data_IF_602024345337
#
_entry.id   IF_602024345337
#
_cell.length_a   1.000
_cell.length_b   1.000
_cell.length_c   1.000
_cell.angle_alpha   90.00
_cell.angle_beta   90.00
_cell.angle_gamma   90.00
#
_symmetry.space_group_name_H-M   'P 1'
#
loop_
_entity.id
_entity.type
_entity.pdbx_description
1 polymer ?
#
# COMPACT_ATOMS: atom_id res chain seq x y z
N UNK A 1 17.17 50.48 -34.42
CA UNK A 1 15.33 50.42 -33.35
C UNK A 1 15.24 49.31 -32.89
N UNK A 2 15.93 48.50 -31.79
CA UNK A 2 15.40 47.57 -31.16
C UNK A 2 14.10 47.24 -30.07
N UNK A 3 13.21 46.99 -30.73
CA UNK A 3 12.04 46.40 -30.13
C UNK A 3 12.53 45.31 -28.99
N UNK A 4 12.34 45.88 -27.67
CA UNK A 4 12.24 44.27 -26.39
C UNK A 4 10.94 44.30 -25.83
N UNK A 5 10.15 43.16 -26.25
CA UNK A 5 9.28 42.60 -25.83
C UNK A 5 9.57 41.80 -24.77
N UNK A 6 8.89 42.72 -23.13
CA UNK A 6 9.70 41.95 -21.94
C UNK A 6 7.62 41.40 -21.81
N UNK A 7 7.97 39.87 -22.05
CA UNK A 7 6.82 39.23 -21.10
C UNK A 7 6.87 38.98 -19.87
N UNK A 8 6.46 39.52 -19.04
CA UNK A 8 6.41 39.58 -17.61
C UNK A 8 5.24 38.22 -17.42
N UNK A 9 5.79 37.02 -17.56
CA UNK A 9 5.20 36.06 -16.74
C UNK A 9 4.73 36.09 -15.53
N UNK A 10 3.65 36.51 -15.36
CA UNK A 10 3.16 36.93 -13.80
C UNK A 10 2.68 35.55 -13.77
N UNK A 11 3.26 35.00 -12.76
CA UNK A 11 2.89 33.84 -11.99
C UNK A 11 1.87 34.39 -11.09
N UNK A 12 1.05 34.15 -11.02
CA UNK A 12 -0.27 34.47 -10.64
C UNK A 12 -0.30 33.30 -9.04
N UNK A 13 0.64 33.65 -8.04
CA UNK A 13 0.29 32.19 -7.03
C UNK A 13 -1.18 32.96 -6.48
N UNK A 14 -1.35 31.74 -6.10
CA UNK A 14 -3.31 32.56 -5.68
C UNK A 14 -3.14 32.69 -4.22
N UNK A 15 -4.18 33.36 -3.46
CA UNK A 15 -4.35 34.14 -2.71
C UNK A 15 -3.75 33.26 -1.37
N UNK A 16 -3.11 33.54 -0.95
CA UNK A 16 -2.15 32.42 0.37
C UNK A 16 -2.59 32.59 1.49
N UNK A 17 -3.55 31.51 2.08
CA UNK A 17 -3.71 31.38 3.92
C UNK A 17 -3.00 32.26 4.87
N UNK A 18 -3.51 33.01 5.53
CA UNK A 18 -2.95 33.69 6.46
C UNK A 18 -3.39 33.63 8.04
N UNK A 19 -4.32 32.38 7.90
CA UNK A 19 -4.74 32.01 9.36
C UNK A 19 -4.20 31.41 10.15
N UNK A 20 -4.02 31.78 11.75
CA UNK A 20 -3.14 30.79 12.58
C UNK A 20 -3.78 29.85 13.28
N UNK A 21 -5.30 29.43 12.76
CA UNK A 21 -5.87 28.14 12.91
C UNK A 21 -5.41 27.35 12.69
N UNK A 22 -5.13 26.19 13.11
CA UNK A 22 -4.80 24.56 12.59
C UNK A 22 -6.01 23.78 12.55
N UNK A 23 -5.96 23.04 11.89
CA UNK A 23 -7.36 21.88 11.50
C UNK A 23 -6.30 20.32 11.90
N UNK A 24 -6.75 19.40 12.52
CA UNK A 24 -6.60 18.32 12.78
C UNK A 24 -7.69 17.27 12.29
N UNK A 25 -7.76 16.30 11.68
CA UNK A 25 -9.09 15.67 11.14
C UNK A 25 -8.45 14.16 11.45
N UNK A 26 -8.60 13.63 12.54
CA UNK A 26 -8.38 12.33 12.96
C UNK A 26 -9.50 11.29 12.44
N UNK A 27 -9.36 10.37 11.19
CA UNK A 27 -10.74 9.65 10.98
C UNK A 27 -10.33 8.30 11.83
N UNK A 28 -10.48 7.29 12.08
CA UNK A 28 -10.75 5.87 12.72
C UNK A 28 -11.55 4.72 12.03
N UNK A 29 -11.20 3.98 11.39
CA UNK A 29 -12.15 3.46 11.02
C UNK A 29 -12.90 2.38 11.55
N UNK A 30 -14.03 2.18 11.57
CA UNK A 30 -14.92 1.18 12.38
C UNK A 30 -15.07 1.67 14.02
N UNK A 31 -14.82 2.91 14.06
CA UNK A 31 -15.46 3.42 15.68
C UNK A 31 -16.56 3.33 15.87
N UNK A 32 -17.14 2.75 16.34
CA UNK A 32 -18.85 2.50 17.16
C UNK A 32 -18.55 3.31 18.08
N UNK A 33 -19.35 4.04 18.69
CA UNK A 33 -19.93 5.33 19.15
C UNK A 33 -20.14 4.70 20.21
N UNK A 34 -20.97 3.56 20.57
CA UNK A 34 -21.52 3.04 21.39
C UNK A 34 -20.54 2.85 22.73
N UNK A 35 -19.53 1.85 21.79
CA UNK A 35 -18.55 1.31 22.52
C UNK A 35 -17.43 2.24 23.25
N UNK A 36 -17.07 3.05 22.06
CA UNK A 36 -16.80 4.27 22.72
C UNK A 36 -17.08 4.84 24.03
N UNK A 37 -18.38 5.29 24.07
CA UNK A 37 -19.47 6.20 25.29
C UNK A 37 -18.56 4.89 26.41
N UNK A 38 -19.15 3.90 25.85
CA UNK A 38 -19.11 2.43 27.39
C UNK A 38 -17.36 2.55 27.29
N UNK A 39 -16.28 2.67 26.98
CA UNK A 39 -14.92 3.01 27.52
C UNK A 39 -14.51 4.26 27.70
N UNK A 40 -15.06 4.96 27.34
CA UNK A 40 -14.97 6.41 28.09
C UNK A 40 -15.24 6.58 29.66
N UNK A 41 -16.34 5.88 30.08
CA UNK A 41 -17.52 5.86 31.07
C UNK A 41 -16.21 4.87 32.03
N UNK A 42 -16.15 3.63 31.31
CA UNK A 42 -14.67 2.64 31.97
C UNK A 42 -13.70 2.55 32.52
N UNK A 43 -13.21 4.04 32.10
CA UNK A 43 -11.99 5.02 31.94
C UNK A 43 -10.70 4.37 31.31
N UNK A 44 -11.11 3.59 30.28
CA UNK A 44 -10.47 2.98 29.81
C UNK A 44 -9.61 4.36 28.29
N UNK A 45 -10.16 5.02 27.90
CA UNK A 45 -10.48 5.70 27.00
C UNK A 45 -10.20 7.52 27.39
N UNK A 46 -8.78 7.58 28.29
CA UNK A 46 -9.23 8.89 28.80
C UNK A 46 -9.18 10.18 28.11
N UNK A 47 -8.40 10.28 26.84
CA UNK A 47 -8.01 10.56 25.87
C UNK A 47 -9.19 11.42 24.54
N UNK A 48 -10.13 10.43 24.76
CA UNK A 48 -11.16 10.71 24.05
C UNK A 48 -12.64 11.20 25.35
N UNK A 49 -12.50 10.65 26.81
CA UNK A 49 -13.02 11.38 27.72
C UNK A 49 -12.99 12.83 27.60
N UNK A 50 -11.78 13.33 28.20
CA UNK A 50 -11.10 14.94 27.98
C UNK A 50 -11.37 15.87 26.57
N UNK A 51 -11.78 14.95 25.08
CA UNK A 51 -12.17 15.44 24.54
C UNK A 51 -13.37 15.89 24.32
N UNK A 52 -13.87 14.91 24.51
CA UNK A 52 -15.29 14.85 25.05
C UNK A 52 -16.19 16.51 25.55
N UNK A 53 -15.42 16.78 27.02
CA UNK A 53 -15.47 17.67 27.84
C UNK A 53 -15.42 18.45 27.31
N UNK A 54 -14.14 19.00 26.98
CA UNK A 54 -13.73 19.98 26.49
C UNK A 54 -13.98 20.53 25.27
N UNK A 55 -15.03 19.42 24.32
CA UNK A 55 -15.46 20.16 23.14
C UNK A 55 -17.07 19.27 22.88
N UNK A 56 -17.48 18.92 22.00
CA UNK A 56 -18.30 18.37 21.49
C UNK A 56 -18.27 17.02 21.09
N UNK A 57 -19.12 15.94 21.40
CA UNK A 57 -19.15 14.39 20.80
C UNK A 57 -20.64 14.31 21.25
N UNK A 58 -20.55 13.72 19.36
CA UNK A 58 -21.98 13.97 18.46
C UNK A 58 -22.03 12.76 17.84
N UNK A 59 -22.85 11.63 17.79
CA UNK A 59 -23.33 10.83 17.34
C UNK A 59 -23.46 11.12 15.62
N UNK A 60 -22.84 10.77 14.60
CA UNK A 60 -23.02 10.87 13.28
C UNK A 60 -23.50 10.14 12.73
N UNK A 61 -24.70 10.11 11.79
CA UNK A 61 -25.18 8.92 10.80
C UNK A 61 -23.91 8.29 9.83
N UNK A 62 -23.12 7.01 9.39
CA UNK A 62 -22.94 6.36 8.45
C UNK A 62 -23.74 6.90 6.81
N UNK A 63 -22.59 6.52 6.32
CA UNK A 63 -22.76 6.48 5.07
C UNK A 63 -23.86 5.38 4.49
N UNK A 64 -24.50 5.05 3.57
CA UNK A 64 -25.63 4.52 2.91
C UNK A 64 -24.88 4.26 1.40
N UNK A 65 -24.23 2.72 1.31
CA UNK A 65 -24.14 1.74 2.40
C UNK A 65 -23.28 2.33 3.40
N UNK A 66 -23.33 1.42 4.63
CA UNK A 66 -22.05 1.80 6.11
C UNK A 66 -21.03 0.47 5.66
N UNK A 67 -20.39 0.92 4.71
CA UNK A 67 -19.00 0.75 4.26
C UNK A 67 -18.11 1.50 4.06
N UNK A 68 -16.46 1.28 4.42
CA UNK A 68 -15.11 2.35 4.49
C UNK A 68 -15.50 3.13 3.46
N UNK A 69 -15.13 2.32 2.35
CA UNK A 69 -14.88 3.19 0.90
C UNK A 69 -15.89 4.18 0.29
N UNK A 70 -16.79 3.73 1.12
CA UNK A 70 -18.44 5.00 1.06
C UNK A 70 -18.32 6.27 1.99
N UNK A 71 -18.28 5.47 3.34
CA UNK A 71 -17.93 6.41 4.30
C UNK A 71 -17.09 7.58 4.23
N UNK A 72 -15.78 6.65 3.68
CA UNK A 72 -14.18 8.03 3.39
C UNK A 72 -14.48 9.07 2.01
N UNK A 73 -15.29 8.33 1.41
CA UNK A 73 -15.40 8.38 0.13
C UNK A 73 -16.70 10.13 0.45
N UNK A 74 -17.65 9.83 1.10
CA UNK A 74 -18.42 10.83 1.47
C UNK A 74 -17.65 11.82 2.19
N UNK A 75 -17.03 11.81 3.24
CA UNK A 75 -15.92 12.24 3.69
C UNK A 75 -15.24 13.47 2.90
N UNK A 76 -14.24 12.76 2.16
CA UNK A 76 -13.52 13.28 1.41
C UNK A 76 -14.42 14.27 0.88
N UNK A 77 -15.97 14.09 -0.10
CA UNK A 77 -15.83 14.62 -1.25
C UNK A 77 -17.04 15.86 -0.91
N UNK A 78 -18.16 15.49 0.11
CA UNK A 78 -19.11 16.16 0.69
C UNK A 78 -20.56 14.83 0.28
N UNK A 79 -20.31 14.63 -1.02
CA UNK A 79 -21.39 14.04 -1.77
C UNK A 79 -22.06 12.63 -0.42
N UNK A 80 -22.93 11.80 -1.30
CA UNK A 80 -23.05 10.76 -1.33
C UNK A 80 -22.71 9.83 -2.12
N UNK A 81 -23.01 8.41 -1.74
CA UNK A 81 -22.55 7.11 -2.72
C UNK A 81 -23.48 7.35 -4.57
N UNK A 82 -24.13 8.16 -4.75
CA UNK A 82 -24.79 8.93 -5.74
C UNK A 82 -23.76 9.61 -6.46
N UNK A 83 -23.12 10.36 -5.82
CA UNK A 83 -22.47 11.59 -5.97
C UNK A 83 -20.92 11.28 -6.60
N UNK A 84 -20.35 10.21 -6.02
CA UNK A 84 -19.12 9.59 -5.45
C UNK A 84 -19.05 8.81 -6.23
N UNK A 85 -19.87 7.75 -6.88
CA UNK A 85 -19.97 7.16 -7.41
C UNK A 85 -19.59 5.64 -6.61
N UNK A 86 -19.48 5.54 -5.67
CA UNK A 86 -18.52 4.63 -4.73
C UNK A 86 -19.63 3.93 -3.84
N UNK A 87 -20.06 2.68 -4.12
CA UNK A 87 -20.88 1.56 -3.32
C UNK A 87 -20.67 0.73 -2.67
N UNK A 88 -19.48 0.13 -3.01
CA UNK A 88 -18.37 -0.99 -2.07
C UNK A 88 -17.15 -1.40 -2.04
N UNK A 89 -16.29 -2.49 -1.29
CA UNK A 89 -14.75 -2.32 -2.13
C UNK A 89 -14.79 -2.73 -3.52
N UNK A 90 -16.29 -3.56 -4.03
CA UNK A 90 -15.92 -4.65 -5.00
C UNK A 90 -17.52 -3.73 -6.23
N UNK A 91 -17.15 -3.51 -7.12
CA UNK A 91 -17.62 -3.37 -8.25
C UNK A 91 -17.96 -4.51 -9.14
N UNK A 92 -18.92 -4.21 -9.69
CA UNK A 92 -19.14 -5.65 -10.85
C UNK A 92 -19.30 -4.42 -12.36
N UNK A 93 -18.39 -5.47 -13.39
CA UNK A 93 -18.78 -5.03 -14.76
C UNK A 93 -19.96 -5.23 -14.78
N UNK A 94 -21.68 -4.76 -15.64
CA UNK A 94 -22.21 -4.78 -15.66
C UNK A 94 -22.80 -5.86 -17.15
N UNK A 95 -22.19 -5.42 -18.16
CA UNK A 95 -22.02 -6.31 -19.52
C UNK A 95 -20.98 -7.80 -19.31
N UNK A 96 -20.00 -7.71 -18.66
CA UNK A 96 -18.92 -8.78 -18.00
C UNK A 96 -19.05 -9.88 -16.71
N UNK A 97 -20.08 -9.17 -16.20
CA UNK A 97 -20.50 -9.57 -15.07
C UNK A 97 -19.15 -10.15 -13.73
N UNK A 98 -17.67 -9.42 -14.62
CA UNK A 98 -16.86 -9.59 -13.41
C UNK A 98 -16.51 -9.12 -12.32
N UNK A 99 -16.01 -9.25 -11.72
CA UNK A 99 -15.74 -8.42 -10.09
C UNK A 99 -14.39 -7.19 -10.59
N UNK A 100 -14.50 -6.09 -9.98
CA UNK A 100 -13.11 -5.17 -9.82
C UNK A 100 -13.47 -4.62 -8.73
N UNK A 101 -12.18 -3.84 -8.62
CA UNK A 101 -12.00 -3.07 -7.19
C UNK A 101 -12.46 -1.50 -7.54
N UNK A 102 -13.06 -1.05 -6.62
CA UNK A 102 -14.00 -0.11 -6.72
C UNK A 102 -13.59 1.44 -6.97
N UNK A 103 -12.49 1.60 -6.41
CA UNK A 103 -12.08 2.66 -5.85
C UNK A 103 -11.13 3.42 -7.19
N UNK A 104 -10.42 2.06 -7.30
CA UNK A 104 -9.19 2.44 -8.62
C UNK A 104 -9.22 1.03 -9.49
N UNK A 105 -8.34 1.78 -10.70
CA UNK A 105 -8.50 0.63 -11.94
C UNK A 105 -6.59 0.84 -11.82
N UNK A 106 -5.90 -0.10 -12.12
CA UNK A 106 -4.63 -0.12 -12.91
C UNK A 106 -4.97 -0.53 -14.40
N UNK A 107 -4.66 -0.22 -15.59
CA UNK A 107 -4.69 -0.58 -16.63
C UNK A 107 -3.22 -0.60 -17.39
N UNK A 108 -2.81 -1.74 -18.02
CA UNK A 108 -1.75 -1.84 -19.06
C UNK A 108 -2.15 -0.40 -20.37
N UNK A 109 -0.94 -0.18 -20.69
CA UNK A 109 -1.04 0.94 -22.07
C UNK A 109 -2.54 -0.05 -23.25
N UNK A 110 -3.09 0.98 -23.60
CA UNK A 110 -4.33 1.16 -24.48
C UNK A 110 -4.24 0.22 -25.96
N UNK A 111 -2.81 0.89 -26.04
CA UNK A 111 -2.94 0.13 -27.87
C UNK A 111 -1.06 -0.30 -27.77
N UNK A 112 -0.84 -1.79 -28.18
CA UNK A 112 0.00 -2.33 -28.07
C UNK A 112 0.47 -2.81 -29.42
N UNK A 113 1.68 -3.11 -29.71
CA UNK A 113 2.12 -3.93 -31.05
C UNK A 113 2.88 -5.19 -30.46
N UNK A 114 2.16 -6.41 -31.17
CA UNK A 114 2.61 -8.02 -31.27
C UNK A 114 3.12 -8.14 -32.42
N UNK A 115 4.93 -8.41 -31.64
CA UNK A 115 5.55 -9.18 -32.40
C UNK A 115 6.70 -10.55 -32.15
N UNK A 116 6.05 -11.27 -31.97
CA UNK A 116 6.22 -12.48 -31.52
C UNK A 116 5.72 -13.04 -30.67
N UNK A 117 6.38 -13.13 -29.26
CA UNK A 117 6.06 -13.07 -27.78
C UNK A 117 5.79 -11.79 -26.92
N UNK A 118 6.56 -10.74 -27.79
CA UNK A 118 6.40 -9.31 -26.99
C UNK A 118 5.21 -8.62 -27.50
N UNK A 119 5.04 -7.90 -26.71
CA UNK A 119 4.12 -6.91 -26.56
C UNK A 119 4.90 -5.47 -26.56
N UNK A 120 4.65 -4.75 -27.33
CA UNK A 120 5.55 -3.22 -27.42
C UNK A 120 4.04 -2.36 -27.38
N UNK A 121 4.34 -1.73 -26.02
CA UNK A 121 3.28 -0.82 -26.03
C UNK A 121 3.45 0.59 -26.66
N UNK A 122 2.69 1.06 -26.96
CA UNK A 122 2.32 2.62 -28.00
C UNK A 122 1.99 3.59 -26.50
N UNK A 123 1.93 3.62 -25.43
CA UNK A 123 1.30 4.28 -24.53
C UNK A 123 1.82 4.13 -22.93
N UNK A 124 1.93 4.29 -21.91
CA UNK A 124 2.08 4.14 -20.30
C UNK A 124 1.16 3.61 -20.23
N UNK A 125 1.07 2.41 -19.05
CA UNK A 125 0.09 2.04 -18.39
C UNK A 125 -1.36 2.97 -17.27
N UNK A 126 -1.98 2.89 -17.12
CA UNK A 126 -2.78 4.28 -15.83
C UNK A 126 -2.95 3.82 -14.95
N UNK A 127 -3.01 4.51 -13.83
CA UNK A 127 -3.74 4.50 -12.66
C UNK A 127 -4.66 5.18 -12.68
N UNK A 128 -5.99 4.83 -12.24
CA UNK A 128 -7.60 5.51 -12.65
C UNK A 128 -7.89 5.56 -11.37
N UNK A 129 -8.41 6.72 -10.37
CA UNK A 129 -9.37 6.89 -9.87
C UNK A 129 -10.50 6.99 -9.79
N UNK A 130 -11.63 5.72 -9.65
CA UNK A 130 -12.69 5.40 -10.25
C UNK A 130 -13.85 6.77 -8.85
N UNK A 131 -13.41 7.08 -7.85
CA UNK A 131 -14.12 7.94 -6.88
C UNK A 131 -14.21 9.34 -7.96
N UNK A 132 -15.89 9.57 -8.24
CA UNK A 132 -16.22 11.06 -8.67
C UNK A 132 -16.12 12.29 -7.69
N UNK A 133 -15.67 13.34 -7.92
CA UNK A 133 -15.89 14.43 -6.86
C UNK A 133 -14.94 15.08 -6.26
N UNK A 134 -14.88 16.50 -6.17
CA UNK A 134 -13.26 16.64 -5.68
C UNK A 134 -13.54 16.60 -4.16
N UNK A 135 -12.42 16.39 -3.98
CA UNK A 135 -11.83 15.98 -2.85
C UNK A 135 -11.84 17.55 -1.84
N UNK A 136 -12.20 17.94 -0.43
CA UNK A 136 -12.24 18.96 0.26
C UNK A 136 -10.88 19.48 -0.05
N UNK A 137 -9.30 18.83 0.11
CA UNK A 137 -8.51 19.41 0.21
C UNK A 137 -7.85 20.43 -1.21
N UNK A 138 -8.36 19.75 -2.28
CA UNK A 138 -8.33 20.06 -3.45
C UNK A 138 -8.97 21.33 -3.49
N UNK A 139 -9.80 22.13 -2.57
CA UNK A 139 -10.23 23.07 -2.22
C UNK A 139 -9.43 24.31 -1.47
N UNK A 140 -8.71 23.57 -0.34
CA UNK A 140 -7.80 24.09 0.15
C UNK A 140 -6.57 24.06 -0.61
N UNK A 141 -6.48 23.65 -1.55
CA UNK A 141 -5.04 23.89 -2.83
C UNK A 141 -5.33 24.75 -3.54
N UNK A 142 -6.77 25.27 -3.88
CA UNK A 142 -7.46 26.29 -4.60
C UNK A 142 -7.07 27.78 -3.84
N UNK A 143 -7.13 27.64 -2.59
CA UNK A 143 -7.56 28.75 -1.44
C UNK A 143 -6.16 28.96 -0.67
N UNK A 144 -4.89 28.42 -1.47
CA UNK A 144 -3.70 28.20 -0.31
C UNK A 144 -3.20 27.69 0.72
N UNK A 145 -4.42 27.12 1.39
CA UNK A 145 -4.04 26.85 2.42
C UNK A 145 -3.22 25.45 2.30
N UNK A 146 -2.15 25.62 3.28
CA UNK A 146 -1.16 24.23 3.31
C UNK A 146 -2.24 22.77 4.39
N UNK A 147 -1.98 22.20 3.31
CA UNK A 147 -2.36 20.54 4.18
C UNK A 147 -1.77 19.64 3.75
N UNK A 148 -2.00 18.44 4.55
CA UNK A 148 -1.08 16.53 4.87
C UNK A 148 -2.18 16.02 4.62
N UNK A 149 -2.07 15.27 4.17
CA UNK A 149 -3.28 14.44 3.61
C UNK A 149 -2.63 12.34 3.92
N UNK A 150 -3.08 11.78 4.77
CA UNK A 150 -2.23 11.00 5.06
C UNK A 150 -3.01 9.50 5.23
N UNK A 151 -3.03 8.67 4.27
CA UNK A 151 -3.59 7.37 4.26
C UNK A 151 -4.73 7.34 4.25
N UNK A 152 -5.52 8.14 3.91
CA UNK A 152 -6.83 8.22 3.52
C UNK A 152 -7.02 7.06 3.02
N UNK A 153 -8.34 6.55 3.00
CA UNK A 153 -8.99 5.53 2.29
C UNK A 153 -9.45 5.86 0.70
N UNK A 154 -9.91 4.93 -0.42
CA UNK A 154 -10.65 5.60 -1.73
C UNK A 154 -9.75 6.89 -2.18
N UNK A 155 -8.33 7.15 -1.37
CA UNK A 155 -7.33 8.02 -2.64
C UNK A 155 -6.45 7.85 -2.89
N UNK A 156 -6.55 6.66 -3.83
CA UNK A 156 -5.14 5.50 -4.74
C UNK A 156 -6.07 5.75 -6.35
N UNK A 157 -5.53 6.24 -7.11
CA UNK A 157 -3.91 7.02 -7.28
C UNK A 157 -4.52 8.44 -6.32
N UNK A 158 -3.76 9.05 -5.97
CA UNK A 158 -4.16 10.41 -4.78
C UNK A 158 -4.46 11.43 -5.59
N UNK A 159 -5.69 11.87 -5.91
CA UNK A 159 -5.55 12.95 -6.94
C UNK A 159 -4.69 14.26 -6.76
N UNK A 160 -4.22 14.86 -7.78
CA UNK A 160 -3.30 16.19 -8.14
C UNK A 160 -4.08 17.21 -7.02
N UNK A 161 -2.54 17.28 -6.17
CA UNK A 161 -3.05 18.44 -5.11
C UNK A 161 -1.66 19.05 -4.97
N UNK A 162 -1.48 20.52 -4.73
CA UNK A 162 -0.27 21.21 -4.14
C UNK A 162 0.04 20.50 -2.47
N UNK A 163 -0.80 20.14 -1.70
CA UNK A 163 -0.52 19.43 -0.31
C UNK A 163 0.07 18.24 -0.99
N UNK A 164 0.62 18.07 0.52
CA UNK A 164 1.46 16.85 0.94
C UNK A 164 0.05 15.25 1.28
N UNK A 165 0.06 14.33 -0.27
CA UNK A 165 -0.93 13.04 0.01
C UNK A 165 -0.49 12.32 -0.15
N UNK A 166 -0.34 10.81 0.91
CA UNK A 166 0.09 9.68 0.63
C UNK A 166 -1.59 8.78 0.88
N UNK A 167 -1.82 8.00 -0.50
CA UNK A 167 -2.59 7.20 -0.51
C UNK A 167 -2.97 6.28 0.67
N UNK A 168 -3.98 5.70 1.12
CA UNK A 168 -4.30 4.94 1.92
C UNK A 168 -4.74 3.53 1.43
N UNK A 169 -5.92 3.25 2.30
CA UNK A 169 -6.54 1.70 1.83
C UNK A 169 -7.12 2.07 0.70
N UNK A 170 -6.97 0.83 -0.09
CA UNK A 170 -7.09 0.78 -1.78
C UNK A 170 -6.01 0.98 -2.95
N UNK A 171 -4.86 1.45 -2.23
CA UNK A 171 -3.50 1.10 -2.92
C UNK A 171 -2.73 -0.28 -2.74
N UNK A 172 -2.71 -0.84 -3.90
CA UNK A 172 -2.56 -2.08 -4.64
C UNK A 172 -0.75 -2.43 -4.04
N UNK A 173 -0.71 -3.50 -3.70
CA UNK A 173 0.48 -3.67 -3.97
C UNK A 173 1.09 -4.04 -5.23
N UNK A 174 2.68 -4.27 -5.54
CA UNK A 174 3.53 -3.92 -7.04
C UNK A 174 2.63 -4.94 -8.11
N UNK A 175 2.24 -5.83 -7.42
CA UNK A 175 2.15 -6.96 -8.28
C UNK A 175 0.22 -6.60 -8.87
N UNK A 176 -0.34 -4.99 -8.52
CA UNK A 176 -1.74 -4.97 -8.85
C UNK A 176 -2.65 -5.54 -7.44
N UNK A 177 -2.59 -6.52 -6.34
CA UNK A 177 -3.36 -6.83 -5.96
C UNK A 177 -3.22 -6.04 -4.34
N UNK A 178 -4.42 -6.65 -3.62
CA UNK A 178 -4.68 -6.10 -2.48
C UNK A 178 -3.97 -6.82 -0.84
N UNK A 179 -2.73 -7.26 -1.29
CA UNK A 179 -1.86 -7.40 -0.07
C UNK A 179 -1.42 -8.95 -0.06
N UNK A 180 -0.95 -9.54 -1.75
CA UNK A 180 -0.91 -11.26 -2.35
C UNK A 180 0.96 -11.52 -1.46
N UNK A 181 0.70 -12.47 -0.18
CA UNK A 181 2.01 -13.05 0.08
C UNK A 181 2.28 -14.61 -0.56
N UNK A 182 3.31 -15.04 -0.38
CA UNK A 182 4.02 -16.21 -0.82
C UNK A 182 4.56 -16.85 0.19
N UNK A 183 4.10 -17.57 0.26
CA UNK A 183 4.30 -19.04 1.39
C UNK A 183 5.47 -20.43 0.79
N UNK A 184 6.59 -20.26 1.37
CA UNK A 184 7.18 -21.60 0.65
C UNK A 184 7.19 -22.53 1.66
N UNK A 185 7.25 -23.53 1.08
CA UNK A 185 7.16 -25.01 1.84
C UNK A 185 8.07 -26.18 1.14
N UNK A 186 8.75 -27.12 1.97
CA UNK A 186 9.11 -28.58 1.32
C UNK A 186 7.83 -28.87 2.17
N UNK A 187 7.26 -28.88 2.78
CA UNK A 187 5.97 -30.10 3.11
C UNK A 187 4.97 -30.50 1.99
N UNK A 188 5.06 -31.93 2.34
CA UNK A 188 4.11 -32.38 1.27
C UNK A 188 2.96 -32.40 1.93
N UNK A 189 1.96 -32.13 3.14
CA UNK A 189 1.02 -32.18 3.18
C UNK A 189 0.05 -30.71 3.20
N UNK A 190 1.14 -30.11 3.03
CA UNK A 190 0.66 -27.87 2.41
C UNK A 190 0.17 -28.26 1.09
N UNK A 191 -1.27 -27.83 0.96
CA UNK A 191 -1.77 -27.55 -0.39
C UNK A 191 -0.64 -26.68 -1.02
N UNK A 192 -0.47 -26.95 -2.26
CA UNK A 192 0.08 -25.66 -3.17
C UNK A 192 -1.16 -25.03 -4.09
N UNK A 193 -0.36 -24.02 -4.14
CA UNK A 193 -1.35 -23.35 -5.41
C UNK A 193 -2.06 -21.85 -4.38
N UNK A 194 -3.01 -21.26 -4.97
CA UNK A 194 -3.58 -20.32 -4.69
C UNK A 194 -4.73 -20.31 -3.41
N UNK A 195 -4.18 -19.39 -2.60
CA UNK A 195 -5.22 -18.55 -0.86
C UNK A 195 -5.89 -18.14 -1.01
N UNK A 196 -6.42 -17.39 0.06
CA UNK A 196 -7.61 -16.02 -0.18
C UNK A 196 -6.31 -14.90 0.37
N UNK A 197 -5.22 -14.99 0.65
CA UNK A 197 -4.51 -13.84 1.11
C UNK A 197 -3.33 -14.16 0.30
N UNK A 198 -3.03 -15.42 -0.42
CA UNK A 198 -1.78 -15.64 -1.05
C UNK A 198 -1.38 -16.33 -2.01
N UNK A 199 -0.19 -17.34 -2.15
CA UNK A 199 -0.07 -18.16 -2.87
C UNK A 199 1.14 -19.47 -2.09
N UNK A 200 0.81 -20.43 -2.01
CA UNK A 200 1.59 -21.83 -1.44
C UNK A 200 2.30 -22.58 -2.67
N UNK A 201 3.68 -22.20 -2.57
CA UNK A 201 4.80 -22.52 -3.27
C UNK A 201 5.50 -23.23 -2.92
N UNK A 202 5.40 -25.05 -3.57
CA UNK A 202 6.13 -25.89 -2.90
C UNK A 202 7.96 -25.93 -3.15
N UNK A 203 8.68 -26.24 -2.11
CA UNK A 203 10.05 -25.93 -2.32
C UNK A 203 10.93 -27.18 -2.39
N UNK A 204 11.85 -27.49 -2.64
CA UNK A 204 12.66 -28.59 -1.87
C UNK A 204 14.09 -28.58 -1.39
N UNK A 205 14.62 -28.82 -0.19
CA UNK A 205 16.08 -28.71 0.21
C UNK A 205 16.46 -30.04 -0.33
N UNK A 206 17.23 -29.34 -1.37
CA UNK A 206 18.49 -30.03 -1.79
C UNK A 206 19.90 -29.35 -0.75
N UNK A 207 20.64 -30.53 -0.35
CA UNK A 207 22.34 -30.44 -0.23
C UNK A 207 22.15 -28.76 1.22
N UNK A 208 21.13 -29.15 2.15
CA UNK A 208 20.71 -28.04 2.77
C UNK A 208 20.51 -26.35 2.35
N UNK A 209 19.99 -26.77 0.83
CA UNK A 209 19.87 -25.35 0.03
C UNK A 209 18.43 -25.76 -0.23
N UNK A 210 17.57 -24.07 -0.39
CA UNK A 210 16.13 -24.09 -1.09
C UNK A 210 16.75 -23.10 -1.81
N UNK A 211 16.35 -22.84 -3.56
CA UNK A 211 16.45 -22.26 -4.58
C UNK A 211 14.99 -21.92 -4.98
N UNK A 212 14.53 -20.33 -5.00
CA UNK A 212 12.78 -20.49 -5.34
C UNK A 212 12.70 -18.91 -6.07
N UNK A 213 11.84 -18.51 -6.44
CA UNK A 213 11.65 -17.38 -7.36
C UNK A 213 10.70 -16.53 -6.47
N UNK A 214 10.95 -15.00 -6.33
CA UNK A 214 9.91 -14.34 -5.64
C UNK A 214 9.19 -14.02 -7.19
N UNK A 215 7.94 -13.38 -6.44
CA UNK A 215 7.08 -13.41 -7.73
C UNK A 215 6.76 -11.55 -7.77
N UNK A 216 6.56 -11.25 -8.63
CA UNK A 216 6.58 -9.77 -9.12
C UNK A 216 5.39 -9.18 -10.06
N UNK A 217 5.97 -8.39 -10.41
CA UNK A 217 4.18 -7.63 -10.86
C UNK A 217 4.35 -8.45 -12.37
N UNK A 218 3.21 -8.63 -13.08
CA UNK A 218 2.45 -9.19 -14.32
C UNK A 218 3.48 -8.26 -15.44
N UNK A 219 4.17 -9.43 -16.48
CA UNK A 219 5.22 -8.55 -17.81
C UNK A 219 4.22 -8.59 -18.14
N UNK A 220 3.44 -7.32 -18.39
CA UNK A 220 2.74 -6.69 -19.98
C UNK A 220 3.71 -6.47 -21.11
N UNK A 221 4.60 -6.31 -21.17
CA UNK A 221 5.53 -6.65 -22.14
C UNK A 221 5.48 -8.07 -23.13
N UNK A 222 4.95 -9.08 -22.47
CA UNK A 222 4.89 -10.14 -23.22
C UNK A 222 3.43 -11.48 -23.16
N UNK A 223 2.93 -11.99 -24.28
CA UNK A 223 2.06 -12.07 -24.52
C UNK A 223 2.07 -12.77 -23.29
N UNK A 224 0.35 -12.74 -22.82
CA UNK A 224 -0.39 -13.44 -22.16
C UNK A 224 0.37 -13.08 -19.86
N UNK A 225 0.57 -12.02 -20.16
CA UNK A 225 1.52 -11.04 -19.35
C UNK A 225 1.67 -11.61 -17.88
N UNK A 226 2.93 -13.49 -18.01
CA UNK A 226 3.42 -13.59 -16.92
C UNK A 226 4.13 -12.83 -15.83
N UNK A 227 4.11 -13.31 -14.58
CA UNK A 227 4.27 -12.91 -13.80
C UNK A 227 6.06 -12.61 -13.65
N UNK A 228 6.22 -11.58 -13.90
CA UNK A 228 8.11 -11.23 -13.61
C UNK A 228 8.63 -11.58 -12.47
N UNK A 229 9.64 -12.77 -12.22
CA UNK A 229 10.39 -13.30 -11.55
C UNK A 229 11.53 -13.26 -10.93
N UNK A 230 12.14 -13.03 -9.59
CA UNK A 230 13.55 -12.53 -9.19
C UNK A 230 14.10 -14.07 -8.69
N UNK A 231 15.20 -14.61 -8.67
CA UNK A 231 15.65 -15.88 -8.09
C UNK A 231 16.25 -15.05 -6.65
N UNK A 232 15.86 -16.13 -5.64
CA UNK A 232 16.48 -16.26 -4.36
C UNK A 232 16.92 -17.23 -4.37
N UNK A 233 18.40 -17.39 -2.95
CA UNK A 233 18.37 -18.55 -2.37
C UNK A 233 18.62 -18.78 -1.22
N UNK A 234 18.34 -19.51 -0.42
CA UNK A 234 18.32 -20.12 0.95
C UNK A 234 19.61 -21.15 1.65
N UNK A 235 20.14 -20.69 2.03
CA UNK A 235 21.01 -21.67 2.76
C UNK A 235 20.75 -21.72 4.51
N UNK A 236 20.05 -23.03 4.81
CA UNK A 236 19.58 -23.65 5.76
C UNK A 236 20.65 -24.12 6.37
N UNK A 237 21.06 -23.96 7.70
CA UNK A 237 22.13 -24.46 8.61
C UNK A 237 21.68 -25.74 8.97
N UNK A 238 22.35 -26.94 9.22
CA UNK A 238 21.27 -28.82 9.58
C UNK A 238 21.86 -28.88 10.55
N UNK A 239 22.27 -28.20 11.68
CA UNK A 239 21.65 -28.26 12.86
C UNK A 239 21.42 -27.13 13.93
N UNK A 240 21.31 -25.92 13.38
CA UNK A 240 21.26 -24.49 14.31
C UNK A 240 19.24 -24.09 13.12
N UNK A 241 18.22 -23.52 13.88
CA UNK A 241 17.39 -23.02 13.05
C UNK A 241 17.88 -21.99 12.68
N UNK A 242 18.68 -21.49 11.79
CA UNK A 242 18.68 -20.23 11.30
C UNK A 242 19.06 -20.56 10.01
N UNK A 243 18.87 -19.66 8.74
CA UNK A 243 19.32 -19.32 7.82
C UNK A 243 19.95 -18.44 7.00
N UNK A 244 20.70 -18.62 5.79
CA UNK A 244 21.20 -17.77 4.81
C UNK A 244 20.29 -17.27 3.67
N UNK A 245 19.65 -15.96 3.81
CA UNK A 245 19.22 -15.60 2.32
C UNK A 245 20.12 -14.76 1.31
N UNK A 246 20.52 -15.17 0.07
CA UNK A 246 20.48 -14.12 -1.34
C UNK A 246 19.49 -14.09 -2.14
N UNK A 247 19.59 -12.49 -2.14
CA UNK A 247 18.74 -12.24 -3.37
C UNK A 247 19.83 -11.05 -4.38
N UNK A 248 19.80 -10.83 -5.42
CA UNK A 248 20.25 -9.63 -6.05
C UNK A 248 21.62 -9.36 -5.31
N UNK A 249 21.93 -10.33 -4.81
CA UNK A 249 23.51 -9.76 -4.34
C UNK A 249 23.73 -9.20 -2.81
N UNK A 250 22.27 -9.20 -2.13
CA UNK A 250 21.75 -9.14 -0.69
C UNK A 250 22.16 -9.95 -0.14
N UNK A 251 22.38 -10.25 1.20
CA UNK A 251 22.29 -11.22 1.68
C UNK A 251 22.38 -11.16 2.84
N UNK A 252 21.56 -11.85 3.80
CA UNK A 252 21.17 -11.94 5.37
C UNK A 252 20.75 -12.88 5.85
N UNK A 253 21.04 -13.31 7.21
CA UNK A 253 20.94 -14.51 8.01
C UNK A 253 19.20 -13.89 9.09
N UNK A 254 18.34 -15.24 9.02
CA UNK A 254 16.99 -15.18 9.83
C UNK A 254 17.68 -16.47 10.71
N UNK A 255 17.07 -15.83 11.81
CA UNK A 255 16.71 -17.23 13.22
C UNK A 255 15.41 -17.76 12.29
N UNK A 256 14.79 -19.14 12.73
CA UNK A 256 13.85 -19.08 12.75
C UNK A 256 12.48 -18.11 13.88
N UNK A 257 11.54 -17.93 13.36
CA UNK A 257 10.56 -17.03 13.64
C UNK A 257 10.85 -15.47 14.21
N UNK A 258 12.34 -15.31 13.21
CA UNK A 258 12.88 -13.65 12.34
C UNK A 258 12.50 -13.21 11.10
N UNK A 259 12.24 -11.65 11.47
CA UNK A 259 11.46 -11.38 9.97
C UNK A 259 12.92 -10.40 9.68
N UNK A 260 13.39 -10.61 8.05
CA UNK A 260 14.20 -9.59 7.87
C UNK A 260 13.54 -8.02 7.95
N UNK A 261 14.91 -7.05 7.74
CA UNK A 261 14.41 -5.86 7.53
C UNK A 261 13.66 -5.54 5.82
N UNK A 262 13.19 -4.53 5.32
CA UNK A 262 12.90 -4.56 3.83
C UNK A 262 13.95 -5.36 2.99
N UNK A 263 13.34 -6.05 2.11
CA UNK A 263 14.51 -6.28 1.17
C UNK A 263 14.12 -5.69 -0.52
N UNK A 264 14.92 -4.96 -0.83
CA UNK A 264 15.07 -4.60 -2.42
C UNK A 264 14.71 -4.65 -3.64
N UNK A 265 13.67 -5.41 -4.20
CA UNK A 265 13.84 -6.53 -5.39
C UNK A 265 13.30 -5.52 -6.41
N UNK A 266 14.68 -5.84 -7.54
CA UNK A 266 14.54 -5.00 -8.95
C UNK A 266 13.59 -6.19 -10.22
N UNK A 267 12.95 -6.20 -10.80
CA UNK A 267 12.37 -6.83 -12.10
C UNK A 267 12.39 -6.68 -12.71
N UNK A 268 13.01 -7.36 -13.83
CA UNK A 268 13.09 -7.02 -14.88
C UNK A 268 12.44 -7.30 -15.81
N UNK A 269 11.50 -6.49 -16.84
CA UNK A 269 10.07 -6.67 -17.48
C UNK A 269 10.57 -6.29 -18.74
N UNK A 270 11.53 -5.68 -19.25
CA UNK A 270 12.13 -5.17 -20.32
C UNK A 270 13.42 -5.22 -20.53
N UNK A 271 13.97 -6.13 -21.21
CA UNK A 271 15.89 -6.34 -21.06
C UNK A 271 16.43 -5.59 -21.14
N UNK A 272 17.57 -4.79 -20.36
CA UNK A 272 18.23 -3.45 -20.51
C UNK A 272 17.74 -2.12 -20.04
N UNK A 273 16.48 -2.18 -19.94
CA UNK A 273 15.79 -0.60 -19.76
C UNK A 273 14.43 -0.72 -18.49
N UNK A 274 14.18 -1.62 -18.97
CA UNK A 274 12.45 -1.72 -18.46
C UNK A 274 12.28 -2.38 -17.16
N UNK A 275 13.05 -1.66 -16.20
CA UNK A 275 12.79 -2.93 -14.45
C UNK A 275 11.84 -1.79 -13.49
N UNK A 276 11.09 -2.54 -12.54
CA UNK A 276 10.28 -1.80 -11.56
C UNK A 276 11.03 -2.41 -10.46
N UNK A 277 11.03 -1.65 -9.85
CA UNK A 277 11.57 -1.86 -8.17
C UNK A 277 10.26 -2.33 -7.14
N UNK A 278 10.79 -3.00 -6.14
CA UNK A 278 9.46 -3.64 -5.38
C UNK A 278 10.37 -3.42 -3.55
N UNK A 279 9.95 -4.18 -3.17
CA UNK A 279 9.83 -4.25 -1.56
C UNK A 279 9.67 -5.36 -0.60
N UNK A 280 9.84 -6.31 -0.36
CA UNK A 280 9.32 -7.54 0.25
C UNK A 280 9.78 -7.85 1.65
N UNK A 281 9.35 -8.80 2.89
CA UNK A 281 10.16 -8.85 3.87
C UNK A 281 10.29 -10.48 3.93
N UNK A 282 10.79 -11.49 4.65
CA UNK A 282 11.12 -12.46 4.42
C UNK A 282 10.76 -13.02 6.53
N UNK A 283 9.86 -14.26 6.30
CA UNK A 283 9.82 -14.63 7.51
C UNK A 283 10.48 -16.29 7.88
N UNK A 284 11.30 -16.22 8.45
CA UNK A 284 11.82 -17.61 8.58
C UNK A 284 10.61 -18.08 9.41
N UNK A 285 9.54 -19.14 9.30
CA UNK A 285 9.07 -19.40 9.86
C UNK A 285 9.14 -20.93 11.11
N UNK A 286 9.79 -21.70 9.75
CA UNK A 286 10.53 -22.99 10.51
C UNK A 286 11.48 -23.28 9.44
N UNK A 287 12.77 -23.67 9.98
CA UNK A 287 13.87 -24.31 9.47
C UNK A 287 13.85 -25.38 9.41
N UNK A 288 13.85 -26.43 10.29
CA UNK A 288 13.11 -27.61 10.67
C UNK A 288 12.32 -27.97 11.33
N UNK A 289 11.95 -29.52 11.29
CA UNK A 289 12.54 -30.41 10.40
C UNK A 289 11.53 -30.21 8.68
N UNK A 290 11.26 -29.57 8.56
CA UNK A 290 10.30 -28.73 7.48
C UNK A 290 10.78 -27.10 7.31
N UNK A 291 10.92 -26.86 6.55
CA UNK A 291 11.34 -25.94 5.98
C UNK A 291 9.85 -25.10 5.24
N UNK A 292 9.79 -23.73 6.38
CA UNK A 292 8.55 -22.81 5.90
C UNK A 292 9.11 -21.43 5.97
N UNK A 293 8.93 -20.48 4.91
CA UNK A 293 9.26 -19.39 4.70
C UNK A 293 8.14 -19.04 4.41
N UNK A 294 8.22 -17.40 4.75
CA UNK A 294 6.64 -16.49 4.54
C UNK A 294 7.82 -15.67 3.76
N UNK A 295 6.80 -14.88 2.97
CA UNK A 295 7.56 -13.85 2.13
C UNK A 295 5.85 -13.16 1.97
N UNK A 296 6.22 -11.58 2.69
CA UNK A 296 5.03 -10.50 2.62
C UNK A 296 4.79 -10.31 1.44
N UNK A 297 3.43 -9.62 0.63
CA UNK A 297 3.42 -9.01 -0.57
C UNK A 297 4.32 -7.78 -1.21
N UNK A 298 4.48 -8.16 -2.44
CA UNK A 298 5.85 -6.93 -2.86
C UNK A 298 5.38 -5.54 -3.03
N UNK A 299 5.55 -5.13 -2.02
CA UNK A 299 5.39 -3.93 -1.97
C UNK A 299 5.81 -2.69 -2.60
N UNK A 300 5.42 -1.75 -3.22
CA UNK A 300 5.98 -0.32 -4.01
C UNK A 300 6.65 0.18 -3.32
N UNK A 301 8.01 0.35 -4.13
CA UNK A 301 9.50 0.89 -3.01
C UNK A 301 8.86 2.79 -2.62
N UNK A 302 8.83 2.77 -1.95
CA UNK A 302 8.69 4.39 -1.76
C UNK A 302 9.52 5.25 -1.84
N UNK A 303 10.78 4.99 -2.13
CA UNK A 303 11.57 6.06 -3.06
C UNK A 303 11.62 5.80 -4.24
N UNK A 304 11.44 5.30 -5.16
CA UNK A 304 11.12 4.99 -6.65
C UNK A 304 9.77 4.17 -6.77
N UNK A 305 8.89 5.01 -6.55
CA UNK A 305 7.13 4.42 -6.49
C UNK A 305 6.93 3.69 -7.85
N UNK A 306 6.52 2.28 -8.65
CA UNK A 306 6.05 2.24 -9.96
C UNK A 306 4.87 3.03 -10.29
N UNK A 307 4.19 3.26 -9.02
CA UNK A 307 2.42 3.87 -9.23
C UNK A 307 2.53 5.08 -8.54
N UNK A 308 1.43 6.04 -8.81
CA UNK A 308 1.96 6.80 -7.99
C UNK A 308 0.75 6.66 -6.82
N UNK A 309 1.85 7.19 -5.74
CA UNK A 309 0.86 6.67 -4.25
C UNK A 309 0.85 7.92 -3.26
N UNK A 310 1.77 8.47 -3.77
CA UNK A 310 1.45 10.13 -3.20
C UNK A 310 1.62 11.24 -4.26
N UNK A 311 1.29 12.34 -3.59
CA UNK A 311 1.24 13.86 -4.11
C UNK A 311 1.98 14.50 -3.62
N UNK A 312 2.71 15.46 -3.72
CA UNK A 312 3.97 15.32 -5.18
C UNK A 312 4.29 14.16 -4.85
N UNK A 313 4.65 13.72 -6.42
CA UNK A 313 5.43 12.76 -6.47
C UNK A 313 6.45 12.14 -5.68
N UNK A 314 7.01 13.40 -5.35
CA UNK A 314 8.55 13.10 -4.31
C UNK A 314 8.11 12.86 -2.58
N UNK A 315 6.98 12.82 -2.52
CA UNK A 315 6.64 13.20 -1.07
C UNK A 315 6.59 11.58 -0.42
N UNK A 316 6.30 10.54 -1.16
CA UNK A 316 6.50 9.46 -0.36
C UNK A 316 8.13 9.30 -0.45
N UNK A 317 9.13 9.67 -1.46
CA UNK A 317 10.53 9.20 -1.31
C UNK A 317 11.20 10.22 -0.02
N UNK A 318 10.41 11.47 0.30
CA UNK A 318 10.84 12.31 1.40
C UNK A 318 10.69 11.48 2.76
N UNK A 319 9.39 10.94 2.87
CA UNK A 319 8.91 10.30 3.93
C UNK A 319 10.05 8.77 4.63
N UNK A 320 9.76 8.10 2.87
CA UNK A 320 10.86 7.11 3.22
C UNK A 320 12.63 7.35 4.05
N UNK A 321 12.65 8.63 3.20
CA UNK A 321 14.50 9.36 3.33
C UNK A 321 14.04 9.85 5.13
N UNK A 322 13.35 10.07 5.42
CA UNK A 322 13.07 10.65 7.09
C UNK A 322 12.89 9.68 7.95
N UNK A 323 11.39 8.51 8.00
CA UNK A 323 11.05 8.03 8.57
C UNK A 323 11.31 6.75 8.21
N UNK A 324 12.46 6.35 7.55
CA UNK A 324 12.65 4.89 6.70
C UNK A 324 11.77 4.00 5.72
N UNK A 325 11.78 3.07 5.40
CA UNK A 325 10.91 2.34 4.68
C UNK A 325 9.94 1.84 5.25
N UNK A 326 8.45 1.49 4.89
CA UNK A 326 7.28 1.42 5.06
C UNK A 326 6.14 1.02 4.31
N UNK A 327 5.01 0.53 4.48
CA UNK A 327 4.31 -0.59 3.44
C UNK A 327 3.68 0.56 3.10
N UNK A 328 3.40 0.26 1.98
CA UNK A 328 2.80 1.22 0.72
C UNK A 328 1.65 0.56 0.49
N UNK A 329 1.31 -0.82 0.40
CA UNK A 329 -0.02 -1.40 0.58
C UNK A 329 -1.08 -0.51 1.57
N UNK A 330 -2.27 -0.39 0.81
CA UNK A 330 -3.27 0.25 1.73
C UNK A 330 -3.92 -0.26 2.76
N UNK A 331 -3.45 -1.71 3.02
CA UNK A 331 -4.02 -2.69 4.45
C UNK A 331 -3.08 -3.10 4.66
N UNK A 332 -2.26 -3.06 5.74
CA UNK A 332 -0.42 -3.89 5.63
C UNK A 332 -0.39 -5.18 6.50
N UNK A 333 -1.92 -4.80 7.45
CA UNK A 333 -1.90 -6.05 8.53
C UNK A 333 -2.30 -7.35 8.05
N UNK A 334 -1.64 -8.48 7.80
CA UNK A 334 -1.82 -9.35 6.92
C UNK A 334 -2.88 -10.48 7.72
N UNK A 335 -3.94 -10.19 7.81
CA UNK A 335 -5.68 -10.83 8.22
C UNK A 335 -5.56 -12.32 7.44
N UNK A 336 -5.03 -11.99 6.53
CA UNK A 336 -5.46 -12.97 5.17
C UNK A 336 -4.65 -14.25 5.81
N UNK A 337 -3.44 -14.17 5.79
CA UNK A 337 -2.05 -14.92 5.67
C UNK A 337 -2.79 -15.62 7.35
N UNK A 338 -2.95 -14.96 8.34
CA UNK A 338 -3.75 -15.36 9.73
C UNK A 338 -4.71 -16.38 9.31
N UNK A 339 -5.93 -15.59 8.53
CA UNK A 339 -7.25 -16.82 8.02
C UNK A 339 -6.58 -17.93 7.81
N UNK A 340 -5.93 -17.91 6.63
CA UNK A 340 -5.53 -19.38 5.81
C UNK A 340 -4.06 -19.93 7.10
N UNK A 341 -4.16 -19.43 8.05
CA UNK A 341 -3.47 -20.51 8.72
C UNK A 341 -1.46 -20.54 8.54
N UNK A 342 -1.21 -19.65 7.22
CA UNK A 342 0.10 -19.10 7.20
C UNK A 342 0.82 -18.63 8.16
N UNK A 343 0.00 -17.46 8.50
CA UNK A 343 0.45 -17.30 10.37
C UNK A 343 -0.43 -17.37 11.25
N UNK A 344 0.39 -17.37 12.33
CA UNK A 344 -0.64 -18.12 13.70
C UNK A 344 -0.70 -16.63 13.82
N UNK A 345 -1.71 -16.76 15.40
CA UNK A 345 -2.00 -15.23 16.35
C UNK A 345 -0.46 -14.35 17.02
N UNK A 346 0.55 -15.01 17.19
CA UNK A 346 1.57 -14.33 17.34
C UNK A 346 1.94 -13.56 16.80
N UNK A 347 2.68 -14.59 15.29
CA UNK A 347 3.37 -13.78 14.02
C UNK A 347 2.76 -12.94 13.64
N UNK A 348 1.14 -12.79 13.45
CA UNK A 348 0.23 -11.72 13.09
C UNK A 348 0.26 -11.05 13.93
N UNK A 349 0.31 -10.86 15.33
CA UNK A 349 0.53 -9.92 15.91
C UNK A 349 1.78 -9.03 16.16
N UNK A 350 2.89 -9.79 16.10
CA UNK A 350 4.40 -9.22 15.75
C UNK A 350 4.33 -8.34 14.14
N UNK A 351 3.88 -9.04 13.27
CA UNK A 351 3.72 -8.44 12.25
C UNK A 351 3.07 -7.55 12.07
N UNK A 352 1.44 -7.06 13.04
CA UNK A 352 0.79 -5.67 13.44
C UNK A 352 1.99 -5.02 14.20
N UNK A 353 2.35 -5.58 15.22
CA UNK A 353 3.43 -4.24 15.52
C UNK A 353 4.26 -3.88 14.99
N UNK A 354 4.93 -4.57 14.23
CA UNK A 354 5.76 -4.10 13.12
C UNK A 354 5.35 -2.51 12.38
N UNK A 355 3.99 -3.39 11.56
CA UNK A 355 3.27 -1.80 10.62
C UNK A 355 2.91 -0.72 12.00
N UNK A 356 2.56 -1.14 12.90
CA UNK A 356 2.56 -0.06 13.61
C UNK A 356 3.42 1.20 14.10
N UNK A 357 4.68 0.12 13.87
CA UNK A 357 5.97 1.17 14.60
C UNK A 357 6.24 2.08 13.31
N UNK A 358 6.05 1.29 11.94
CA UNK A 358 6.17 2.35 10.97
C UNK A 358 5.38 3.88 10.85
N UNK A 359 4.09 3.53 11.14
CA UNK A 359 3.11 4.22 11.28
C UNK A 359 3.50 5.75 12.14
N UNK A 360 3.69 5.03 13.50
CA UNK A 360 4.29 5.97 15.01
C UNK A 360 5.94 6.73 14.38
N UNK A 361 6.14 5.89 12.94
CA UNK A 361 7.54 6.53 12.52
C UNK A 361 7.59 8.00 11.87
N UNK A 362 6.47 7.52 11.28
CA UNK A 362 6.29 8.60 10.21
C UNK A 362 5.07 9.84 11.15
N UNK A 363 4.34 9.50 12.15
CA UNK A 363 3.56 9.88 12.44
C UNK A 363 5.01 11.73 13.38
N UNK A 364 5.82 10.67 14.02
CA UNK A 364 6.72 11.28 14.47
C UNK A 364 7.36 12.13 13.84
N UNK A 365 7.82 12.05 12.77
CA UNK A 365 8.51 12.80 11.46
C UNK A 365 7.09 13.92 10.84
N UNK A 366 5.92 13.62 10.62
CA UNK A 366 5.25 14.69 10.43
C UNK A 366 4.54 15.30 11.26
N UNK A 367 3.85 15.06 12.40
CA UNK A 367 3.42 15.62 13.29
C UNK A 367 3.75 17.27 13.20
N UNK A 368 5.18 17.14 14.06
CA UNK A 368 5.75 18.16 14.58
C UNK A 368 6.02 19.34 13.48
N UNK A 369 5.92 18.76 11.91
CA UNK A 369 5.90 19.92 10.96
C UNK A 369 4.89 20.51 10.87
N UNK A 370 3.59 20.12 11.42
CA UNK A 370 2.43 20.78 11.51
C UNK A 370 2.27 21.40 12.64
N UNK A 371 3.18 21.63 13.99
CA UNK A 371 2.72 22.13 14.81
C UNK A 371 3.23 23.75 14.82
#
# INVERSE_FOLDING_TARGET
MLAGIASMLCCQRGPAWHGEQKLIILGIDGMDPQLLKRFMQEGKMPNFARLAEQGSFRLLASSIPPQSPVAWSNLMTGMDAGGHGIFDFIHRDPKTLQPYFSASRVEGPKRALHLGSWVIPLGGGSAEQLRRGRAFWEILDEHGVPNTIFRIPANFPPVPAKGQTLSGMGTPDLRGTYGTFSFYTDDPTTAAGSVEGGQVIPVQVENSKVTANLIGPDNTFRKGSPPATELFSVAVDPLESVAKFAVQGQEFLLREGEWSDWVRVEFQLIPVFGNVKGMCRFYLKQAHPRFQLYVSPMNIDPSDPALPISTPAKYSRMLSEEAGEFHTQGIAEDTKARSDGMLDDQEYLEQAQAVLAEHRRIFDAEFPKFQ
#
